data_IF_472849929583
#
_entry.id   IF_472849929583
#
_cell.length_a   1.000
_cell.length_b   1.000
_cell.length_c   1.000
_cell.angle_alpha   90.00
_cell.angle_beta   90.00
_cell.angle_gamma   90.00
#
_symmetry.space_group_name_H-M   'P 1'
#
loop_
_entity.id
_entity.type
_entity.pdbx_description
1 polymer ?
#
# COMPACT_ATOMS: atom_id res chain seq x y z
N UNK A 1 -6.91 -18.12 -8.76
CA UNK A 1 -5.69 -17.49 -8.58
C UNK A 1 -5.47 -16.05 -7.80
N UNK A 2 -6.19 -14.77 -8.53
CA UNK A 2 -6.26 -13.58 -8.06
C UNK A 2 -6.56 -13.20 -6.99
N UNK A 3 -7.83 -14.07 -6.36
CA UNK A 3 -8.42 -13.84 -5.36
C UNK A 3 -7.92 -14.56 -3.70
N UNK A 4 -7.27 -15.75 -4.30
CA UNK A 4 -6.64 -16.24 -3.04
C UNK A 4 -5.32 -15.50 -3.32
N UNK A 5 -4.66 -15.03 -3.87
CA UNK A 5 -3.41 -14.70 -3.70
C UNK A 5 -3.62 -13.21 -2.80
N UNK A 6 -4.58 -12.58 -3.08
CA UNK A 6 -5.60 -11.41 -2.28
C UNK A 6 -5.62 -11.31 -0.75
N UNK A 7 -6.17 -12.83 -1.00
CA UNK A 7 -6.52 -13.51 0.46
C UNK A 7 -5.26 -13.45 1.51
N UNK A 8 -4.09 -14.18 0.59
CA UNK A 8 -2.93 -14.25 1.39
C UNK A 8 -2.37 -13.17 2.37
N UNK A 9 -2.32 -12.03 1.40
CA UNK A 9 -2.08 -10.40 1.46
C UNK A 9 -3.27 -9.99 2.49
N UNK A 10 -4.23 -10.14 2.76
CA UNK A 10 -4.86 -9.56 3.55
C UNK A 10 -4.34 -10.06 5.45
N UNK A 11 -4.86 -8.64 5.94
CA UNK A 11 -4.83 -8.79 7.42
C UNK A 11 -5.59 -9.60 8.25
N UNK A 12 -6.23 -9.65 8.96
CA UNK A 12 -7.18 -10.23 10.38
C UNK A 12 -8.52 -9.19 9.97
N UNK A 13 -8.93 -8.20 9.58
CA UNK A 13 -10.45 -7.72 8.97
C UNK A 13 -10.88 -8.77 7.99
N UNK A 14 -12.43 -9.04 8.29
CA UNK A 14 -12.76 -9.73 7.80
C UNK A 14 -12.79 -9.52 5.98
N UNK A 15 -12.60 -10.71 5.35
CA UNK A 15 -12.19 -10.98 3.65
C UNK A 15 -13.33 -10.78 3.11
N UNK A 16 -13.55 -9.78 2.55
CA UNK A 16 -14.83 -8.91 1.47
C UNK A 16 -14.51 -10.06 0.02
N UNK A 17 -14.49 -11.07 -0.15
CA UNK A 17 -14.37 -11.99 -1.48
C UNK A 17 -15.11 -11.56 -2.57
N UNK A 18 -16.28 -10.79 -2.61
CA UNK A 18 -16.88 -10.66 -3.49
C UNK A 18 -16.35 -9.51 -4.19
N UNK A 19 -15.93 -8.07 -3.10
CA UNK A 19 -15.48 -7.02 -4.06
C UNK A 19 -14.18 -7.45 -4.54
N UNK A 20 -13.17 -8.44 -3.59
CA UNK A 20 -11.96 -8.67 -4.27
C UNK A 20 -12.30 -9.43 -5.81
N UNK A 21 -13.08 -10.24 -6.02
CA UNK A 21 -13.27 -10.73 -7.17
C UNK A 21 -13.88 -9.72 -8.02
N UNK A 22 -14.96 -8.90 -7.44
CA UNK A 22 -15.15 -7.72 -8.96
C UNK A 22 -14.12 -7.01 -9.26
N UNK A 23 -12.82 -6.55 -8.72
CA UNK A 23 -11.64 -6.02 -8.62
C UNK A 23 -11.03 -7.08 -9.86
N UNK A 24 -10.92 -8.11 -9.12
CA UNK A 24 -9.68 -9.29 -9.90
C UNK A 24 -10.49 -9.00 -11.35
N UNK A 25 -11.57 -9.26 -11.69
CA UNK A 25 -12.48 -9.11 -12.91
C UNK A 25 -11.91 -8.38 -13.71
N UNK A 26 -12.03 -6.80 -12.90
CA UNK A 26 -11.46 -5.87 -13.45
C UNK A 26 -10.38 -5.65 -14.32
N UNK A 27 -9.68 -5.82 -13.68
CA UNK A 27 -8.01 -6.18 -13.18
C UNK A 27 -7.44 -6.85 -15.03
N UNK A 28 -7.92 -8.02 -15.15
CA UNK A 28 -7.68 -8.77 -16.10
C UNK A 28 -8.70 -7.77 -17.06
N UNK A 29 -9.76 -7.93 -17.59
CA UNK A 29 -10.40 -6.74 -18.25
C UNK A 29 -9.68 -5.80 -18.73
N UNK A 30 -9.00 -5.55 -17.94
CA UNK A 30 -8.20 -4.09 -18.42
C UNK A 30 -6.92 -4.10 -18.68
N UNK A 31 -5.73 -5.38 -18.40
CA UNK A 31 -4.50 -5.90 -18.65
C UNK A 31 -4.47 -7.09 -19.92
N UNK A 32 -3.71 -6.04 -20.90
CA UNK A 32 -4.06 -7.13 -22.32
C UNK A 32 -3.00 -8.52 -22.18
N UNK A 33 -1.85 -8.07 -21.08
CA UNK A 33 -1.00 -9.37 -20.45
C UNK A 33 -0.67 -9.33 -18.95
N UNK A 34 -1.87 -10.38 -18.83
CA UNK A 34 -1.96 -10.09 -17.28
C UNK A 34 -0.39 -10.81 -16.29
N UNK A 35 0.15 -11.75 -17.15
CA UNK A 35 1.11 -12.90 -17.01
C UNK A 35 2.41 -11.83 -16.77
N UNK A 36 3.11 -10.49 -17.55
CA UNK A 36 3.59 -9.75 -17.51
C UNK A 36 3.56 -8.75 -16.28
N UNK A 37 2.71 -8.10 -16.33
CA UNK A 37 1.92 -7.57 -15.48
C UNK A 37 2.33 -8.05 -13.51
N UNK A 38 2.10 -9.51 -13.46
CA UNK A 38 2.21 -9.97 -12.62
C UNK A 38 3.89 -10.54 -12.03
N UNK A 39 4.41 -10.43 -12.91
CA UNK A 39 5.93 -10.79 -12.95
C UNK A 39 7.38 -9.55 -13.16
N UNK A 40 6.30 -8.26 -13.82
CA UNK A 40 7.31 -6.94 -14.13
C UNK A 40 8.21 -6.63 -12.74
N UNK A 41 7.74 -7.16 -11.60
CA UNK A 41 8.53 -6.46 -10.64
C UNK A 41 9.54 -7.64 -10.41
N UNK A 42 9.89 -8.46 -10.95
CA UNK A 42 10.62 -9.84 -10.34
C UNK A 42 12.21 -9.06 -11.48
N UNK A 43 11.74 -8.54 -12.52
CA UNK A 43 12.82 -7.96 -13.57
C UNK A 43 13.03 -6.90 -13.47
N UNK A 44 13.01 -6.45 -12.27
CA UNK A 44 13.27 -4.32 -12.21
C UNK A 44 14.85 -5.21 -11.26
N UNK A 45 15.98 -4.30 -12.37
CA UNK A 45 17.30 -4.09 -11.55
C UNK A 45 17.46 -3.24 -10.24
N UNK A 46 18.26 -4.15 -10.01
CA UNK A 46 18.64 -3.57 -8.29
C UNK A 46 19.08 -2.27 -8.49
N UNK A 47 18.48 -1.22 -7.57
CA UNK A 47 18.90 0.19 -7.68
C UNK A 47 20.15 0.38 -6.13
N UNK A 48 20.53 1.32 -6.49
CA UNK A 48 21.80 1.69 -5.41
C UNK A 48 20.79 2.52 -4.36
N UNK A 49 21.41 2.44 -3.55
CA UNK A 49 20.98 3.01 -1.75
C UNK A 49 20.49 3.90 -2.12
N UNK A 50 18.83 4.32 -1.81
CA UNK A 50 18.23 5.64 -2.21
C UNK A 50 17.82 6.37 -0.77
N UNK A 51 17.81 5.19 0.41
CA UNK A 51 17.22 5.47 1.67
C UNK A 51 17.81 6.62 2.54
N UNK A 52 19.42 6.79 2.47
CA UNK A 52 19.58 8.08 2.94
C UNK A 52 19.69 9.14 2.27
N UNK A 53 19.19 9.52 0.81
CA UNK A 53 18.20 10.64 0.27
C UNK A 53 17.13 10.78 0.87
N UNK A 54 16.18 9.80 1.70
CA UNK A 54 14.46 10.58 2.39
C UNK A 54 15.08 11.52 2.80
N UNK A 55 16.12 11.89 4.22
CA UNK A 55 16.59 13.02 4.62
C UNK A 55 16.35 14.32 4.01
N UNK A 56 16.71 14.47 3.06
CA UNK A 56 16.78 15.48 1.63
C UNK A 56 14.82 15.66 1.20
N UNK A 57 14.22 14.93 1.36
CA UNK A 57 12.78 15.17 0.92
C UNK A 57 11.90 16.67 2.01
N UNK A 58 11.91 17.05 1.02
CA UNK A 58 11.07 18.42 1.29
C UNK A 58 9.68 18.59 1.15
N UNK A 59 8.93 17.44 1.00
CA UNK A 59 7.68 17.90 0.79
C UNK A 59 6.97 16.97 1.39
N UNK A 60 5.77 17.51 1.69
CA UNK A 60 4.78 16.98 2.63
C UNK A 60 4.57 15.42 2.54
N UNK A 61 4.69 14.80 3.32
CA UNK A 61 4.62 12.89 3.53
C UNK A 61 3.55 11.89 4.33
N UNK A 62 2.92 12.09 3.63
CA UNK A 62 1.81 11.06 4.35
C UNK A 62 2.28 9.42 3.83
N UNK A 63 2.07 8.63 5.27
CA UNK A 63 2.75 7.43 4.82
C UNK A 63 1.51 6.06 5.05
N UNK A 64 0.95 5.49 4.65
CA UNK A 64 -0.56 4.78 4.99
C UNK A 64 0.22 3.32 4.63
N UNK A 65 0.07 2.58 5.88
CA UNK A 65 0.17 0.82 5.42
C UNK A 65 -0.49 0.37 6.94
N UNK A 66 -0.87 -0.98 6.36
CA UNK A 66 -1.41 -1.86 7.15
C UNK A 66 -0.15 -2.47 8.43
N UNK A 67 -0.73 -2.77 9.57
CA UNK A 67 -0.36 -3.34 10.77
C UNK A 67 0.53 -4.76 10.29
N UNK A 68 -0.93 -5.79 9.75
CA UNK A 68 -0.75 -6.78 9.45
C UNK A 68 -0.02 -7.07 8.14
N UNK A 69 0.76 -6.17 7.36
CA UNK A 69 1.19 -6.52 5.97
C UNK A 69 2.41 -7.30 6.21
N UNK A 70 2.20 -8.70 5.50
CA UNK A 70 3.05 -9.99 5.27
C UNK A 70 3.82 -9.84 4.49
N UNK A 71 3.78 -8.61 2.96
CA UNK A 71 4.55 -9.19 2.07
C UNK A 71 5.63 -7.95 2.34
N UNK A 72 5.09 -6.67 3.31
CA UNK A 72 6.12 -5.46 3.55
C UNK A 72 6.13 -5.31 5.11
N UNK A 73 6.99 -5.57 5.65
CA UNK A 73 6.42 -5.42 7.46
C UNK A 73 6.35 -3.99 8.09
N UNK A 74 5.26 -4.08 8.53
CA UNK A 74 5.12 -2.58 9.14
C UNK A 74 6.42 -2.08 9.30
N UNK A 75 7.32 -2.33 10.44
CA UNK A 75 8.52 -1.78 10.81
C UNK A 75 8.99 -0.84 9.35
N UNK A 76 9.09 -1.45 8.36
CA UNK A 76 9.08 -0.38 7.30
C UNK A 76 8.52 1.09 6.93
N UNK A 77 7.34 1.17 7.15
CA UNK A 77 6.54 2.10 7.17
C UNK A 77 6.76 2.97 7.92
N UNK A 78 7.14 2.79 9.50
CA UNK A 78 7.69 3.24 10.62
C UNK A 78 9.00 3.93 10.48
N UNK A 79 10.11 3.57 9.87
CA UNK A 79 11.00 3.64 9.04
C UNK A 79 11.37 4.69 8.19
N UNK A 80 10.02 4.97 6.77
CA UNK A 80 10.00 5.87 6.37
C UNK A 80 9.58 7.04 6.91
N UNK A 81 8.79 6.58 8.05
CA UNK A 81 8.06 7.77 8.51
C UNK A 81 9.21 8.94 9.27
N UNK A 82 10.28 7.78 9.77
CA UNK A 82 11.42 8.31 10.46
C UNK A 82 12.86 9.27 9.99
N UNK A 83 12.70 8.02 8.12
CA UNK A 83 13.59 9.08 7.86
C UNK A 83 13.00 10.04 7.30
N UNK A 84 11.76 10.45 6.90
CA UNK A 84 11.64 11.61 5.77
C UNK A 84 11.11 12.58 6.90
N UNK A 85 11.66 14.05 6.56
CA UNK A 85 11.08 14.85 7.67
C UNK A 85 9.84 15.29 7.37
N UNK A 86 9.36 15.19 8.58
CA UNK A 86 7.68 15.68 8.98
C UNK A 86 7.08 15.05 8.46
N UNK A 87 7.36 13.55 7.58
CA UNK A 87 6.38 12.59 7.53
C UNK A 87 5.30 12.49 8.25
N UNK A 88 4.26 12.31 8.29
CA UNK A 88 2.90 11.28 9.16
C UNK A 88 2.93 9.80 8.63
N UNK A 89 2.71 9.29 9.65
CA UNK A 89 2.23 7.50 9.55
C UNK A 89 0.89 7.65 10.22
N UNK A 90 0.19 6.65 8.79
CA UNK A 90 -1.30 6.56 9.30
C UNK A 90 -1.43 4.84 9.53
N UNK A 91 -1.07 4.59 10.76
CA UNK A 91 -1.48 2.84 10.44
C UNK A 91 -2.61 2.82 10.09
N UNK A 92 -3.10 1.47 9.30
CA UNK A 92 -4.29 0.86 9.42
C UNK A 92 -4.17 -0.47 10.13
N UNK A 93 -5.19 -0.45 10.97
CA UNK A 93 -4.85 -1.48 12.06
C UNK A 93 -5.66 -2.77 11.38
N UNK A 94 -5.25 -3.82 11.93
CA UNK A 94 -5.61 -5.57 11.17
C UNK A 94 -5.73 -5.20 9.96
N UNK A 95 -4.68 -4.49 9.01
CA UNK A 95 -4.70 -4.67 7.90
C UNK A 95 -3.67 -5.32 6.70
N UNK A 96 -3.78 -6.01 6.10
CA UNK A 96 -2.61 -6.54 5.00
C UNK A 96 -2.09 -5.52 4.44
N UNK A 97 -1.47 -5.90 3.22
CA UNK A 97 -1.17 -5.40 1.73
C UNK A 97 -1.67 -4.92 1.00
N UNK A 98 -3.28 -5.08 0.71
CA UNK A 98 -4.22 -4.47 0.42
C UNK A 98 -4.85 -3.57 0.88
N UNK A 99 -5.46 -2.29 0.26
CA UNK A 99 -6.41 -1.63 1.34
C UNK A 99 -7.83 -1.65 1.01
N UNK A 100 -8.74 -2.49 2.00
CA UNK A 100 -9.63 -3.36 1.83
C UNK A 100 -10.43 -2.10 2.36
N UNK A 101 -12.10 -1.98 1.45
CA UNK A 101 -13.55 -1.24 1.20
C UNK A 101 -13.65 -0.83 3.58
N UNK A 102 -13.12 -1.66 4.38
CA UNK A 102 -13.62 -1.30 5.15
C UNK A 102 -12.53 -0.53 5.95
N UNK A 103 -11.79 -0.28 5.67
CA UNK A 103 -10.30 0.96 5.96
C UNK A 103 -10.80 2.25 4.94
N UNK A 104 -11.53 2.37 3.98
CA UNK A 104 -11.42 3.64 3.26
C UNK A 104 -11.79 4.89 4.24
N UNK A 105 -12.29 5.01 4.62
CA UNK A 105 -13.39 5.91 5.77
C UNK A 105 -12.12 6.82 6.71
N UNK A 106 -10.67 5.65 7.18
CA UNK A 106 -9.59 5.89 8.26
C UNK A 106 -9.15 6.77 6.76
N UNK A 107 -8.70 6.04 5.74
CA UNK A 107 -7.87 6.88 4.46
C UNK A 107 -8.35 7.96 4.29
N UNK A 108 -9.18 8.31 3.72
CA UNK A 108 -10.45 9.55 3.05
C UNK A 108 -9.71 10.71 3.60
N UNK A 109 -10.08 10.62 5.08
CA UNK A 109 -10.25 12.15 6.06
C UNK A 109 -8.78 12.66 5.63
N UNK A 110 -7.79 11.99 6.67
CA UNK A 110 -6.22 12.23 6.49
C UNK A 110 -5.35 12.32 5.08
N UNK A 111 -5.96 11.59 3.80
CA UNK A 111 -5.47 11.96 2.73
C UNK A 111 -6.04 13.43 1.78
N UNK A 112 -7.33 13.63 2.17
CA UNK A 112 -8.02 14.79 1.41
C UNK A 112 -7.37 15.94 2.68
N UNK A 113 -6.72 15.84 3.98
CA UNK A 113 -5.99 16.80 4.57
C UNK A 113 -4.99 16.39 4.41
N UNK A 114 -4.34 16.07 3.98
CA UNK A 114 -2.87 16.19 3.53
C UNK A 114 -3.00 16.76 2.20
N UNK A 115 -3.64 16.57 1.19
CA UNK A 115 -3.66 17.08 0.06
C UNK A 115 -4.22 18.74 -0.28
N UNK A 116 -4.91 18.59 0.62
CA UNK A 116 -5.37 20.43 0.58
C UNK A 116 -4.52 21.34 1.27
N UNK A 117 -3.63 20.71 2.19
CA UNK A 117 -2.22 21.58 2.56
C UNK A 117 -3.19 21.75 3.85
N UNK A 118 -3.69 21.25 4.75
CA UNK A 118 -4.21 21.51 5.68
C UNK A 118 -3.93 20.71 7.01
N UNK A 119 -2.97 19.29 6.65
CA UNK A 119 -2.20 18.88 7.34
C UNK A 119 -1.06 19.24 8.20
#
# INVERSE_FOLDING_TARGET
FLVERERHLAGSRPFDETTVRELAVRMVERTPDMLASLTSIAFLPRRERWRERLANLNIPTLVIHGTEDPFFPYGNAVGLASDIPGARLLPLERVGHELPRSAWDEVLSPLLSHTSGMG
#
